data_IF_255943203347
#
_entry.id   IF_255943203347
#
_cell.length_a   1.000
_cell.length_b   1.000
_cell.length_c   1.000
_cell.angle_alpha   90.00
_cell.angle_beta   90.00
_cell.angle_gamma   90.00
#
_symmetry.space_group_name_H-M   'P 1'
#
loop_
_entity.id
_entity.type
_entity.pdbx_description
1 polymer ?
#
# COMPACT_ATOMS: atom_id res chain seq x y z
N UNK A 1 25.71 -26.75 -41.57
CA UNK A 1 23.89 -26.81 -41.71
C UNK A 1 23.03 -26.42 -42.06
N UNK A 2 21.87 -26.66 -42.70
CA UNK A 2 20.88 -25.82 -43.66
C UNK A 2 20.11 -24.71 -42.96
N UNK A 3 20.19 -23.94 -44.29
CA UNK A 3 19.98 -22.69 -43.69
C UNK A 3 17.83 -22.28 -42.88
N UNK A 4 17.67 -23.84 -43.67
CA UNK A 4 16.65 -24.11 -43.23
C UNK A 4 16.07 -24.20 -42.03
N UNK A 5 17.60 -25.52 -41.26
CA UNK A 5 17.32 -26.09 -39.98
C UNK A 5 17.76 -24.67 -38.71
N UNK A 6 18.23 -23.50 -39.11
CA UNK A 6 18.69 -22.18 -38.44
C UNK A 6 17.19 -21.89 -37.97
N UNK A 7 16.55 -21.63 -39.17
CA UNK A 7 15.25 -20.82 -39.36
C UNK A 7 14.47 -21.33 -38.52
N UNK A 8 14.16 -22.64 -38.41
CA UNK A 8 13.45 -22.92 -37.42
C UNK A 8 13.40 -23.31 -35.91
N UNK A 9 15.06 -23.43 -35.80
CA UNK A 9 15.60 -23.29 -34.28
C UNK A 9 15.19 -21.93 -33.95
N UNK A 10 15.05 -20.70 -34.58
CA UNK A 10 14.72 -19.60 -34.22
C UNK A 10 13.54 -19.54 -33.88
N UNK A 11 12.87 -19.93 -34.71
CA UNK A 11 11.47 -19.68 -34.87
C UNK A 11 10.78 -20.33 -33.52
N UNK A 12 11.15 -21.63 -33.04
CA UNK A 12 10.84 -22.54 -32.36
C UNK A 12 11.35 -21.66 -30.98
N UNK A 13 12.94 -21.35 -30.70
CA UNK A 13 12.87 -20.61 -29.77
C UNK A 13 12.32 -19.10 -29.01
N UNK A 14 11.88 -18.38 -30.33
CA UNK A 14 11.14 -17.55 -30.25
C UNK A 14 9.81 -17.38 -29.84
N UNK A 15 8.71 -18.66 -29.90
CA UNK A 15 8.00 -18.71 -29.46
C UNK A 15 8.41 -19.19 -27.76
N UNK A 16 9.42 -19.92 -28.00
CA UNK A 16 9.55 -20.48 -26.02
C UNK A 16 9.13 -19.10 -25.37
N UNK A 17 9.81 -18.36 -25.98
CA UNK A 17 10.37 -16.89 -25.19
C UNK A 17 9.09 -16.11 -24.99
N UNK A 18 8.26 -16.28 -25.87
CA UNK A 18 7.22 -15.62 -25.55
C UNK A 18 5.95 -16.26 -24.85
N UNK A 19 6.45 -17.18 -24.69
CA UNK A 19 5.41 -18.33 -23.56
C UNK A 19 5.30 -18.19 -22.29
N UNK A 20 6.99 -17.81 -22.57
CA UNK A 20 7.72 -17.75 -20.81
C UNK A 20 7.00 -15.96 -20.58
N UNK A 21 7.00 -15.00 -21.55
CA UNK A 21 7.00 -14.12 -21.31
C UNK A 21 5.08 -13.84 -20.62
N UNK A 22 4.37 -14.39 -21.27
CA UNK A 22 3.14 -14.45 -20.65
C UNK A 22 3.12 -15.52 -19.87
N UNK A 23 3.65 -16.05 -19.11
CA UNK A 23 3.55 -17.09 -17.92
C UNK A 23 4.24 -15.72 -16.97
N UNK A 24 5.12 -15.03 -16.77
CA UNK A 24 6.12 -14.27 -15.82
C UNK A 24 5.38 -13.06 -15.62
N UNK A 25 4.44 -12.40 -16.86
CA UNK A 25 3.63 -11.16 -16.39
C UNK A 25 2.58 -11.43 -15.77
N UNK A 26 1.94 -13.03 -15.99
CA UNK A 26 0.94 -13.32 -14.88
C UNK A 26 1.48 -13.33 -13.20
N UNK A 27 2.28 -13.97 -13.45
CA UNK A 27 2.71 -13.90 -12.40
C UNK A 27 3.09 -13.06 -11.38
N UNK A 28 3.12 -11.83 -12.34
CA UNK A 28 3.91 -10.70 -11.39
C UNK A 28 3.02 -9.36 -11.35
N UNK A 29 1.66 -9.62 -12.07
CA UNK A 29 0.04 -9.43 -11.80
C UNK A 29 -0.59 -9.79 -10.42
N UNK A 30 -0.36 -11.09 -10.83
CA UNK A 30 -1.47 -11.70 -9.77
C UNK A 30 -0.35 -11.52 -8.32
N UNK A 31 0.76 -11.40 -8.07
CA UNK A 31 1.42 -11.26 -7.10
C UNK A 31 1.54 -9.78 -6.39
N UNK A 32 1.16 -8.88 -7.04
CA UNK A 32 0.54 -7.89 -7.16
C UNK A 32 -0.97 -7.95 -6.28
N UNK A 33 -1.71 -8.31 -7.01
CA UNK A 33 -2.69 -7.87 -6.70
C UNK A 33 -3.20 -9.05 -5.32
N UNK A 34 -2.05 -10.07 -5.30
CA UNK A 34 -2.30 -10.73 -3.75
C UNK A 34 -1.45 -9.90 -3.16
N UNK A 35 -0.61 -9.33 -2.87
CA UNK A 35 0.08 -8.50 -1.81
C UNK A 35 -0.51 -7.19 -1.65
N UNK A 36 -1.48 -6.47 -2.33
CA UNK A 36 -1.95 -5.72 -2.35
C UNK A 36 -3.62 -5.73 -1.15
N UNK A 37 -4.14 -7.08 -1.48
CA UNK A 37 -5.09 -7.78 -0.88
C UNK A 37 -4.57 -8.10 0.56
N UNK A 38 -3.48 -8.73 1.03
CA UNK A 38 -2.97 -9.39 2.22
C UNK A 38 -2.74 -7.90 2.65
N UNK A 39 -2.23 -6.59 2.43
CA UNK A 39 -1.71 -5.56 2.97
C UNK A 39 -2.87 -4.48 3.52
N UNK A 40 -4.40 -4.73 2.70
CA UNK A 40 -5.70 -3.82 2.86
C UNK A 40 -6.10 -4.89 4.13
N UNK A 41 -6.63 -6.16 4.27
CA UNK A 41 -6.27 -6.96 4.87
C UNK A 41 -6.01 -6.53 5.82
N UNK A 42 -4.64 -6.52 6.46
CA UNK A 42 -4.09 -6.33 7.75
C UNK A 42 -4.29 -4.45 8.54
N UNK A 43 -4.52 -4.01 7.16
CA UNK A 43 -4.75 -2.02 7.58
C UNK A 43 -5.79 -2.28 8.28
N UNK A 44 -7.24 -2.78 7.57
CA UNK A 44 -8.47 -3.40 7.93
C UNK A 44 -8.36 -3.40 9.50
N UNK A 45 -7.77 -4.18 9.68
CA UNK A 45 -7.49 -5.30 11.02
C UNK A 45 -7.37 -4.40 11.92
N UNK A 46 -5.58 -3.78 11.56
CA UNK A 46 -5.05 -3.13 12.90
C UNK A 46 -6.04 -1.96 12.95
N UNK A 47 -6.84 -0.85 12.08
CA UNK A 47 -7.33 0.12 12.42
C UNK A 47 -9.27 -0.29 13.13
N UNK A 48 -9.47 -1.31 12.52
CA UNK A 48 -10.56 -1.55 13.41
C UNK A 48 -10.21 -2.06 14.83
N UNK A 49 -9.11 -2.44 14.97
CA UNK A 49 -8.57 -2.71 16.57
C UNK A 49 -7.91 -1.60 17.30
N UNK A 50 -7.85 -0.69 16.30
CA UNK A 50 -7.70 1.02 17.21
C UNK A 50 -8.72 1.60 17.44
N UNK A 51 -10.08 1.38 16.25
CA UNK A 51 -11.12 2.05 16.81
C UNK A 51 -11.81 1.34 18.14
N UNK A 52 -11.79 0.01 18.30
CA UNK A 52 -12.31 -0.34 19.51
C UNK A 52 -11.53 -0.33 20.77
N UNK A 53 -10.14 0.06 20.52
CA UNK A 53 -9.08 0.80 21.97
C UNK A 53 -9.58 2.12 22.29
N UNK A 54 -9.99 2.95 20.87
CA UNK A 54 -10.47 4.14 21.29
C UNK A 54 -12.08 4.16 22.00
N UNK A 55 -12.54 3.31 21.67
CA UNK A 55 -14.32 2.91 21.80
C UNK A 55 -13.98 2.73 23.46
N UNK A 56 -13.17 1.88 24.47
CA UNK A 56 -13.36 1.61 25.64
C UNK A 56 -12.89 2.83 26.41
N UNK A 57 -12.51 3.82 25.91
CA UNK A 57 -12.37 5.49 26.09
C UNK A 57 -13.13 6.64 25.81
N UNK A 58 -14.41 6.20 25.38
CA UNK A 58 -14.89 7.08 24.82
C UNK A 58 -16.17 6.77 24.36
N UNK A 59 -17.09 7.16 23.36
CA UNK A 59 -18.28 6.94 22.63
C UNK A 59 -18.49 5.91 21.78
N UNK A 60 -19.51 4.97 21.96
CA UNK A 60 -19.93 3.93 21.07
C UNK A 60 -19.65 4.02 19.50
N UNK A 61 -18.82 3.42 18.66
CA UNK A 61 -18.81 3.02 17.08
C UNK A 61 -19.83 2.60 16.85
N UNK A 62 -20.12 3.55 15.25
CA UNK A 62 -20.94 3.48 14.67
C UNK A 62 -21.07 2.37 13.77
N UNK A 63 -22.38 1.85 13.92
CA UNK A 63 -22.82 0.26 13.75
C UNK A 63 -22.65 -0.05 12.26
N UNK A 64 -22.21 0.82 11.26
CA UNK A 64 -21.45 0.38 10.04
C UNK A 64 -20.76 1.77 9.17
N UNK A 65 -19.36 1.05 8.15
CA UNK A 65 -18.93 2.42 7.82
C UNK A 65 -18.15 2.65 8.41
N UNK A 66 -17.49 2.17 9.29
CA UNK A 66 -16.40 1.94 10.61
C UNK A 66 -15.24 2.34 9.37
N UNK A 67 -14.66 1.47 8.50
CA UNK A 67 -13.33 2.17 7.68
C UNK A 67 -14.23 2.36 6.29
N UNK A 68 -13.55 3.11 5.64
CA UNK A 68 -13.56 3.11 4.44
C UNK A 68 -12.03 3.30 3.76
N UNK A 69 -12.01 2.85 2.66
CA UNK A 69 -10.71 2.60 2.09
C UNK A 69 -11.21 3.68 0.67
N UNK A 70 -9.93 4.57 1.07
CA UNK A 70 -10.55 6.17 0.12
C UNK A 70 -9.62 5.99 -1.27
N UNK A 71 -8.35 5.50 -1.49
CA UNK A 71 -7.28 5.16 -2.08
C UNK A 71 -6.41 3.68 -1.72
N UNK A 72 -5.63 3.23 -2.87
CA UNK A 72 -4.69 2.31 -2.40
C UNK A 72 -4.00 2.42 -1.29
N UNK A 73 -3.60 3.99 -0.64
CA UNK A 73 -2.86 3.91 0.19
C UNK A 73 -3.71 4.92 1.54
N UNK A 74 -4.46 5.02 1.15
CA UNK A 74 -5.31 5.93 2.42
C UNK A 74 -6.86 5.42 2.65
N UNK A 75 -6.80 5.40 4.09
CA UNK A 75 -7.97 5.17 4.74
C UNK A 75 -8.49 5.79 5.92
N UNK A 76 -10.07 6.11 5.65
CA UNK A 76 -10.69 6.83 7.01
C UNK A 76 -11.30 6.29 7.61
N UNK A 77 -11.33 6.40 9.16
CA UNK A 77 -12.23 5.61 10.47
C UNK A 77 -12.86 6.35 11.06
N UNK A 78 -14.20 6.08 11.33
CA UNK A 78 -14.79 6.96 11.58
C UNK A 78 -15.61 6.63 13.26
N UNK A 79 -14.87 7.83 13.77
CA UNK A 79 -14.97 7.54 15.51
C UNK A 79 -16.21 8.26 16.11
N UNK A 80 -17.08 9.05 15.36
CA UNK A 80 -18.63 9.66 15.94
C UNK A 80 -18.32 10.44 17.42
N UNK A 81 -16.76 10.72 17.64
CA UNK A 81 -16.23 11.38 18.93
C UNK A 81 -14.87 12.24 18.20
N UNK A 82 -14.67 13.06 19.90
CA UNK A 82 -13.37 13.80 19.44
C UNK A 82 -12.22 13.20 19.68
N UNK A 83 -10.92 13.01 18.91
CA UNK A 83 -10.72 11.62 18.90
C UNK A 83 -8.67 12.57 20.13
N UNK A 84 -8.06 12.07 21.00
CA UNK A 84 -7.35 11.94 21.34
C UNK A 84 -6.09 11.85 20.71
N UNK A 85 -4.89 12.77 20.58
CA UNK A 85 -3.91 13.07 19.39
C UNK A 85 -2.91 12.09 19.80
N UNK A 86 -2.51 12.05 21.08
CA UNK A 86 -1.21 11.00 21.66
C UNK A 86 -1.95 9.76 21.81
N UNK A 87 -3.50 9.55 22.25
CA UNK A 87 -3.48 8.45 22.40
C UNK A 87 -3.80 7.34 20.95
N UNK A 88 -4.34 8.14 19.78
CA UNK A 88 -4.67 7.78 18.76
C UNK A 88 -3.53 7.26 17.78
N UNK A 89 -1.79 8.51 18.09
CA UNK A 89 -0.86 7.43 18.25
C UNK A 89 -0.48 6.61 18.21
N UNK A 90 -0.37 6.11 19.79
CA UNK A 90 -0.44 4.93 20.67
C UNK A 90 -1.06 3.92 19.90
N UNK A 91 -2.15 4.11 19.90
CA UNK A 91 -2.61 2.97 19.13
C UNK A 91 -2.60 2.21 17.94
N UNK A 92 -2.25 3.45 17.03
CA UNK A 92 -1.74 3.02 16.06
C UNK A 92 -0.51 2.53 15.85
N UNK A 93 0.72 2.85 16.13
CA UNK A 93 1.99 2.53 15.92
C UNK A 93 1.61 0.78 16.62
N UNK A 94 1.14 0.69 17.62
CA UNK A 94 0.76 -0.66 18.64
C UNK A 94 0.06 -1.49 17.67
N UNK A 95 -0.89 -1.02 17.13
CA UNK A 95 -1.84 -2.27 16.39
C UNK A 95 -1.29 -2.46 15.02
N UNK A 96 -0.42 -1.61 14.38
CA UNK A 96 -0.24 -1.61 13.16
C UNK A 96 1.34 -2.76 13.01
N UNK A 97 2.07 -2.67 14.00
CA UNK A 97 2.97 -3.37 14.15
C UNK A 97 2.79 -4.44 14.83
N UNK A 98 1.40 -5.15 15.37
CA UNK A 98 0.97 -6.13 16.12
C UNK A 98 0.28 -7.34 14.95
N UNK A 99 -0.08 -6.40 13.90
CA UNK A 99 -0.27 -7.21 12.43
C UNK A 99 0.61 -7.13 11.46
N UNK A 100 2.16 -6.75 11.62
CA UNK A 100 3.09 -7.17 11.36
C UNK A 100 3.63 -5.64 9.81
N UNK A 101 2.75 -4.92 10.24
CA UNK A 101 2.63 -3.86 9.00
C UNK A 101 3.86 -2.88 10.10
N UNK A 102 5.44 -2.40 9.64
CA UNK A 102 6.21 -2.01 10.21
C UNK A 102 6.62 -0.99 9.12
N UNK A 103 5.42 -0.37 8.04
CA UNK A 103 5.82 0.67 7.22
C UNK A 103 5.40 1.89 7.72
N UNK A 104 6.41 3.03 7.35
CA UNK A 104 6.14 4.48 7.53
C UNK A 104 4.41 4.89 7.59
N UNK A 105 3.85 5.66 8.43
CA UNK A 105 2.49 6.30 7.72
C UNK A 105 2.50 7.63 8.08
N UNK A 106 1.48 8.13 7.74
CA UNK A 106 1.08 9.82 7.96
C UNK A 106 -0.59 9.41 8.79
N UNK A 107 -1.30 10.42 9.51
CA UNK A 107 -2.35 10.26 10.44
C UNK A 107 -2.77 11.50 10.14
N UNK A 108 -4.02 11.39 10.33
CA UNK A 108 -4.31 13.15 10.79
C UNK A 108 -6.19 12.76 11.12
N UNK A 109 -6.17 14.08 11.77
CA UNK A 109 -7.68 13.75 12.68
C UNK A 109 -8.72 15.23 11.75
N UNK A 110 -9.72 14.76 11.43
CA UNK A 110 -10.69 15.70 10.37
C UNK A 110 -11.86 16.35 11.87
N UNK A 111 -11.73 17.36 11.82
CA UNK A 111 -12.78 18.31 12.82
C UNK A 111 -13.58 18.84 11.81
N UNK A 112 -15.21 17.98 11.67
CA UNK A 112 -16.11 19.25 11.38
C UNK A 112 -16.87 20.10 11.53
N UNK A 113 -16.24 20.60 12.59
CA UNK A 113 -16.55 22.11 13.20
C UNK A 113 -15.78 22.82 12.17
N UNK A 114 -14.20 22.82 12.50
CA UNK A 114 -13.81 23.75 11.80
C UNK A 114 -13.76 22.96 10.07
N UNK A 115 -14.45 21.99 9.44
CA UNK A 115 -14.32 21.64 8.25
C UNK A 115 -12.61 21.93 7.99
N UNK A 116 -11.87 20.76 8.26
CA UNK A 116 -10.05 21.24 7.71
C UNK A 116 -9.60 19.84 8.84
N UNK A 117 -8.51 19.77 7.99
CA UNK A 117 -7.71 18.47 8.83
C UNK A 117 -6.91 19.24 9.72
N UNK A 118 -7.32 18.78 11.23
CA UNK A 118 -6.57 20.07 12.56
C UNK A 118 -5.88 19.58 13.54
N UNK A 119 -5.33 17.89 12.58
CA UNK A 119 -3.64 17.62 13.43
C UNK A 119 -3.49 16.49 11.85
N UNK A 120 -2.37 16.56 12.50
CA UNK A 120 -1.31 15.45 11.76
C UNK A 120 0.19 15.52 11.82
N UNK A 121 0.90 14.09 11.81
CA UNK A 121 1.74 13.62 12.31
C UNK A 121 2.36 12.40 11.00
N UNK A 122 3.16 12.33 11.03
CA UNK A 122 4.07 11.40 10.26
C UNK A 122 5.06 10.30 11.21
N UNK A 123 4.80 9.44 10.87
CA UNK A 123 5.52 8.30 11.64
C UNK A 123 6.90 7.53 11.17
N UNK A 124 7.88 7.13 11.50
CA UNK A 124 8.77 6.31 10.69
C UNK A 124 8.91 5.25 11.87
N UNK A 125 9.33 3.87 11.18
CA UNK A 125 9.63 2.89 12.24
C UNK A 125 11.15 2.61 12.15
N UNK A 126 11.66 3.12 11.40
CA UNK A 126 13.17 2.71 10.76
C UNK A 126 14.09 3.96 11.44
N UNK A 127 13.57 5.24 11.63
CA UNK A 127 14.16 6.16 12.67
C UNK A 127 13.16 6.66 14.16
N UNK A 128 13.69 6.53 15.39
CA UNK A 128 13.99 6.91 16.50
C UNK A 128 13.48 8.51 16.59
N UNK A 129 13.72 8.95 15.58
CA UNK A 129 13.85 10.34 15.23
C UNK A 129 11.99 10.91 14.97
N UNK A 130 11.54 11.34 15.67
CA UNK A 130 9.99 12.61 15.59
C UNK A 130 10.91 14.02 14.74
N UNK A 131 10.55 13.37 13.46
CA UNK A 131 11.15 14.34 12.41
C UNK A 131 10.01 15.62 12.80
N UNK A 132 10.34 16.40 13.14
CA UNK A 132 9.42 17.86 13.79
C UNK A 132 8.26 17.82 12.33
N UNK A 133 7.07 18.56 12.39
CA UNK A 133 6.01 19.12 11.54
C UNK A 133 6.64 20.10 10.84
N UNK A 134 7.75 19.79 9.45
CA UNK A 134 7.63 20.28 8.35
C UNK A 134 6.02 20.33 7.69
N UNK A 135 5.72 21.70 7.31
CA UNK A 135 4.28 21.38 6.85
C UNK A 135 4.34 20.72 5.70
N UNK A 136 3.67 19.76 5.99
CA UNK A 136 3.62 18.56 4.98
C UNK A 136 1.72 19.12 4.63
N UNK A 137 2.14 18.87 3.19
CA UNK A 137 0.35 18.86 2.40
C UNK A 137 -1.00 17.81 2.76
N UNK A 138 -1.87 18.85 3.42
CA UNK A 138 -3.08 18.45 4.23
C UNK A 138 -3.24 17.03 3.46
N UNK A 139 -3.46 15.98 4.75
CA UNK A 139 -4.46 14.69 3.98
C UNK A 139 -5.74 15.05 3.13
N UNK A 140 -5.82 14.55 2.22
CA UNK A 140 -7.53 14.74 1.42
C UNK A 140 -8.72 14.16 2.38
N UNK A 141 -9.52 15.16 2.66
CA UNK A 141 -10.67 15.15 3.13
C UNK A 141 -11.59 13.92 2.70
N UNK A 142 -12.72 13.32 3.61
CA UNK A 142 -13.61 12.41 3.31
C UNK A 142 -14.90 12.98 4.27
N UNK A 143 -15.63 13.46 3.21
CA UNK A 143 -16.70 14.17 3.25
C UNK A 143 -17.97 13.46 4.25
N UNK A 144 -18.11 12.34 4.07
CA UNK A 144 -18.86 11.42 4.78
C UNK A 144 -19.38 11.08 6.12
N UNK A 145 -18.09 11.64 7.16
CA UNK A 145 -17.89 11.53 8.25
C UNK A 145 -17.70 12.72 8.80
N UNK A 146 -18.56 12.65 10.08
CA UNK A 146 -18.16 14.15 11.12
C UNK A 146 -17.28 13.85 11.79
N UNK A 147 -16.75 12.91 12.37
CA UNK A 147 -15.43 12.87 12.89
C UNK A 147 -14.76 11.52 12.54
N UNK A 148 -13.22 11.96 11.99
CA UNK A 148 -12.96 10.23 11.44
C UNK A 148 -11.40 10.74 11.65
N UNK A 149 -10.55 10.13 11.65
CA UNK A 149 -9.18 10.10 11.40
C UNK A 149 -8.63 8.97 9.88
N UNK A 150 -7.93 9.71 9.84
CA UNK A 150 -7.10 9.40 7.85
C UNK A 150 -5.67 8.71 8.03
N UNK A 151 -5.60 7.74 7.76
CA UNK A 151 -3.92 7.00 7.70
C UNK A 151 -3.72 7.10 6.32
N UNK A 152 -2.23 7.52 5.84
CA UNK A 152 -2.09 7.20 4.89
C UNK A 152 -0.23 6.53 4.60
N UNK A 153 -0.47 5.70 3.81
CA UNK A 153 1.33 4.47 3.90
C UNK A 153 1.88 5.22 2.24
N UNK A 154 2.97 6.63 2.51
CA UNK A 154 3.46 7.36 1.47
C UNK A 154 4.41 6.10 0.80
N UNK A 155 4.98 5.47 1.42
CA UNK A 155 6.01 4.41 0.64
C UNK A 155 5.50 3.33 0.64
N UNK A 156 4.27 3.07 0.39
CA UNK A 156 3.75 1.43 -0.22
C UNK A 156 3.69 0.66 -1.67
N UNK A 157 3.87 2.01 -2.36
CA UNK A 157 4.87 1.51 -4.00
C UNK A 157 5.75 1.09 -3.92
N UNK A 158 6.42 1.65 -3.62
CA UNK A 158 7.88 1.37 -3.02
C UNK A 158 8.12 0.08 -2.48
N UNK A 159 7.84 -0.67 -1.71
CA UNK A 159 7.93 -1.42 -0.95
C UNK A 159 7.52 -2.77 -1.19
N UNK A 160 6.12 -2.37 -1.81
CA UNK A 160 5.83 -4.06 -3.40
C UNK A 160 6.86 -3.76 -4.10
N UNK A 161 7.35 -3.00 -5.49
CA UNK A 161 8.26 -2.87 -6.34
C UNK A 161 9.34 -3.48 -6.00
N UNK A 162 10.32 -3.10 -4.64
CA UNK A 162 11.21 -4.23 -4.31
C UNK A 162 11.02 -5.14 -4.02
N UNK A 163 10.10 -5.58 -3.28
CA UNK A 163 9.30 -7.34 -3.41
C UNK A 163 9.34 -8.22 -4.76
N UNK A 164 9.57 -7.25 -6.08
CA UNK A 164 9.50 -7.43 -7.54
C UNK A 164 10.24 -7.15 -8.57
N UNK A 165 11.61 -7.01 -7.64
CA UNK A 165 12.50 -6.16 -8.53
C UNK A 165 13.13 -7.47 -9.52
N UNK A 166 13.56 -8.60 -9.02
CA UNK A 166 14.00 -9.98 -9.57
C UNK A 166 13.26 -10.17 -11.00
N UNK A 167 11.52 -10.80 -10.65
CA UNK A 167 11.05 -10.52 -12.13
C UNK A 167 11.05 -9.38 -13.27
N UNK A 168 11.33 -8.60 -13.05
CA UNK A 168 11.21 -7.33 -13.48
C UNK A 168 12.59 -7.53 -14.24
N UNK A 169 13.94 -7.63 -13.82
CA UNK A 169 14.56 -7.48 -14.27
C UNK A 169 14.95 -8.65 -15.17
N UNK A 170 14.40 -10.14 -14.86
CA UNK A 170 13.90 -11.17 -16.22
C UNK A 170 13.48 -10.86 -16.90
N UNK A 171 12.22 -10.50 -16.98
CA UNK A 171 11.51 -9.87 -18.21
C UNK A 171 12.58 -8.89 -19.14
N UNK A 172 13.22 -7.77 -18.84
CA UNK A 172 14.07 -7.27 -19.37
C UNK A 172 14.73 -7.66 -19.94
N UNK A 173 16.00 -8.69 -19.57
CA UNK A 173 16.77 -9.71 -20.21
C UNK A 173 15.84 -10.48 -21.20
N UNK A 174 14.89 -11.14 -21.29
CA UNK A 174 14.20 -11.70 -22.22
C UNK A 174 13.69 -11.02 -23.20
N UNK A 175 13.64 -9.69 -22.67
CA UNK A 175 13.15 -8.23 -24.08
C UNK A 175 13.88 -8.79 -25.10
N UNK A 176 15.00 -7.80 -24.41
CA UNK A 176 16.85 -8.22 -25.31
C UNK A 176 17.02 -9.50 -26.07
N UNK A 177 16.94 -10.79 -25.17
CA UNK A 177 17.34 -11.93 -25.97
C UNK A 177 16.18 -11.93 -27.35
N UNK A 178 14.92 -11.77 -27.52
CA UNK A 178 13.98 -11.55 -27.87
C UNK A 178 14.49 -10.65 -29.05
N UNK A 179 14.67 -9.49 -29.17
CA UNK A 179 15.30 -8.42 -29.68
C UNK A 179 16.57 -8.65 -30.49
N UNK A 180 17.90 -9.56 -30.11
CA UNK A 180 18.42 -10.18 -30.82
C UNK A 180 18.39 -11.33 -31.54
N UNK A 181 17.31 -12.15 -31.52
CA UNK A 181 16.85 -12.92 -32.11
C UNK A 181 15.75 -12.62 -33.27
N UNK A 182 15.58 -11.10 -33.39
CA UNK A 182 14.54 -10.55 -34.21
C UNK A 182 15.67 -9.78 -35.42
N UNK A 183 16.87 -9.60 -34.81
CA UNK A 183 17.64 -8.20 -35.60
C UNK A 183 18.94 -9.65 -36.19
N UNK A 184 18.73 -10.90 -35.70
CA UNK A 184 20.14 -12.02 -35.79
C UNK A 184 19.47 -13.25 -37.13
#
# INVERSE_FOLDING_TARGET
MSNATIRRVIILGAIAILGILVVQTYWVIRAWDLQEKEFNEKVQIALLSVAKDLEKLGSPLPPKNLISQISSNYYAVNINDVINTNLLEYYLSKELELVGLSEDFEYGIYDCSSNKMVYGNYISFDREENVALEKRKDLPTYDEYLYYFGVRFPNRNTAIINSMALPIVFSVILLFTVAFFIYT
#
